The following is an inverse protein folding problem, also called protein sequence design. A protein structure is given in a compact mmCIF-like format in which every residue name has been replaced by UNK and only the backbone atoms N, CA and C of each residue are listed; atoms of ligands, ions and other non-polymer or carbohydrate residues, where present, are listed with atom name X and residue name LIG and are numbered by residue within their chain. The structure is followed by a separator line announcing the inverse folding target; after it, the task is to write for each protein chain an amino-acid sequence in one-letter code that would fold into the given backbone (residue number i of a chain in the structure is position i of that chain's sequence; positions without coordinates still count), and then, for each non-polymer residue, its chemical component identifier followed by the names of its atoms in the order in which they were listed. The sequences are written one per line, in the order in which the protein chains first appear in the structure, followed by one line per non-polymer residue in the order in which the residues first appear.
data_IF_183514215743
#
_entry.id   IF_183514215743
#
_cell.length_a   1.000
_cell.length_b   1.000
_cell.length_c   1.000
_cell.angle_alpha   90.00
_cell.angle_beta   90.00
_cell.angle_gamma   90.00
#
_symmetry.space_group_name_H-M   'P 1'
#
loop_
_entity.id
_entity.type
_entity.pdbx_description
1 polymer ?
#
# COMPACT_ATOMS: atom_id res chain seq x y z
N UNK A 1 -8.62 6.59 16.87
CA UNK A 1 -7.43 5.71 17.20
C UNK A 1 -6.91 4.27 17.31
N UNK A 2 -7.64 3.79 17.73
CA UNK A 2 -8.06 2.45 18.34
C UNK A 2 -7.30 1.11 16.87
N UNK A 3 -8.47 1.64 15.72
CA UNK A 3 -8.00 0.76 14.43
C UNK A 3 -6.09 1.63 14.12
N UNK A 4 -5.87 2.30 14.37
CA UNK A 4 -4.33 2.64 13.97
C UNK A 4 -3.17 1.67 14.80
N UNK A 5 -3.72 1.24 16.14
CA UNK A 5 -3.37 0.85 17.09
C UNK A 5 -3.33 -1.15 16.86
N UNK A 6 -4.28 -1.29 16.23
CA UNK A 6 -4.82 -2.90 15.72
C UNK A 6 -4.01 -2.68 14.56
N UNK A 7 -3.72 -1.91 13.12
CA UNK A 7 -2.36 -2.19 11.88
C UNK A 7 -1.07 -2.21 12.48
N UNK A 8 -0.74 -0.96 13.52
CA UNK A 8 0.60 -0.94 14.27
C UNK A 8 1.35 -2.14 14.80
N UNK A 9 0.31 -3.08 14.79
CA UNK A 9 0.36 -4.46 15.88
C UNK A 9 -0.04 -4.26 17.51
N UNK A 10 0.03 -3.10 18.35
CA UNK A 10 -0.27 -2.56 19.24
C UNK A 10 -1.19 -3.91 19.93
N UNK A 11 -0.87 -4.06 21.57
CA UNK A 11 -1.67 -4.81 21.97
C UNK A 11 -3.11 -4.34 22.57
N UNK A 12 -4.35 -5.47 22.46
CA UNK A 12 -5.45 -4.87 22.86
C UNK A 12 -5.21 -3.55 24.33
N UNK A 13 -6.70 -3.17 24.70
CA UNK A 13 -6.68 -1.73 25.36
C UNK A 13 -6.44 -2.51 26.98
N UNK A 14 -6.88 -3.87 27.06
CA UNK A 14 -6.37 -4.36 28.31
C UNK A 14 -5.02 -4.73 28.83
N UNK A 15 -4.25 -4.96 27.79
CA UNK A 15 -2.46 -5.20 27.20
C UNK A 15 -1.55 -3.90 27.58
N UNK A 16 -2.25 -3.41 28.39
CA UNK A 16 -1.12 -2.05 28.34
C UNK A 16 -0.95 -1.20 27.21
N UNK A 17 -2.21 -0.78 26.06
CA UNK A 17 -1.95 -0.42 24.51
C UNK A 17 -1.80 0.85 25.14
N UNK A 18 -1.93 1.88 25.79
CA UNK A 18 -1.93 2.91 26.15
C UNK A 18 -0.23 3.23 26.72
N UNK A 19 0.41 2.30 26.93
CA UNK A 19 2.14 2.33 27.68
C UNK A 19 2.27 2.28 26.11
N UNK A 20 2.43 0.91 25.28
CA UNK A 20 3.03 0.36 24.10
C UNK A 20 3.29 1.80 22.54
N UNK A 21 1.48 2.41 23.12
CA UNK A 21 1.61 3.31 22.17
C UNK A 21 2.35 4.50 22.50
N UNK A 22 2.43 4.93 23.51
CA UNK A 22 3.08 6.30 24.57
C UNK A 22 4.67 5.83 24.01
N UNK A 23 5.34 4.72 24.24
CA UNK A 23 6.58 4.26 24.06
C UNK A 23 7.15 4.38 22.39
N UNK A 24 6.25 4.34 21.47
CA UNK A 24 6.33 4.10 19.98
C UNK A 24 6.45 5.46 19.42
N UNK A 25 5.55 6.21 19.99
CA UNK A 25 5.69 7.35 19.81
C UNK A 25 6.38 8.56 20.30
N UNK A 26 7.26 8.03 21.61
CA UNK A 26 7.42 9.21 22.65
C UNK A 26 6.87 9.95 23.40
N UNK A 27 5.77 9.97 23.50
CA UNK A 27 4.71 10.53 24.27
C UNK A 27 4.32 9.59 26.03
N UNK A 28 3.82 10.62 26.49
CA UNK A 28 3.04 9.56 27.58
C UNK A 28 1.94 8.73 27.89
N UNK A 29 1.67 7.72 28.46
CA UNK A 29 1.04 6.76 28.57
C UNK A 29 -0.62 7.54 28.49
N UNK A 30 -0.35 8.87 29.74
CA UNK A 30 -1.86 9.58 29.82
C UNK A 30 -2.31 10.50 28.33
N UNK A 31 -1.22 10.90 28.02
CA UNK A 31 -1.42 11.49 26.58
C UNK A 31 -1.97 10.38 25.43
N UNK A 32 -1.45 9.16 25.16
CA UNK A 32 -1.62 7.89 24.78
C UNK A 32 -3.39 7.62 24.62
N UNK A 33 -3.33 7.63 26.11
CA UNK A 33 -5.06 7.22 26.71
C UNK A 33 -6.04 8.37 26.17
N UNK A 34 -5.58 9.39 26.00
CA UNK A 34 -6.22 10.30 25.39
C UNK A 34 -6.90 10.59 24.09
N UNK A 35 -5.86 10.00 23.12
CA UNK A 35 -6.01 10.08 21.63
C UNK A 35 -6.76 8.26 21.88
N UNK A 36 -6.52 7.34 22.57
CA UNK A 36 -7.48 6.14 21.85
C UNK A 36 -8.63 6.48 22.55
N UNK A 37 -8.95 7.25 23.83
CA UNK A 37 -10.71 7.45 23.99
C UNK A 37 -11.24 8.40 23.58
N UNK A 38 -10.50 9.02 22.39
CA UNK A 38 -11.09 10.26 21.36
C UNK A 38 -10.92 11.53 22.53
N UNK A 39 -10.83 11.97 23.10
CA UNK A 39 -10.77 12.56 24.57
C UNK A 39 -9.24 14.25 23.75
N UNK A 40 -8.48 13.83 22.84
CA UNK A 40 -7.65 14.60 21.79
C UNK A 40 -6.90 14.00 21.01
N UNK A 41 -5.83 14.56 19.62
CA UNK A 41 -5.19 14.47 18.66
C UNK A 41 -3.70 14.49 19.40
N UNK A 42 -3.20 13.53 18.67
CA UNK A 42 -1.71 13.92 18.44
C UNK A 42 -1.67 15.28 17.74
N UNK A 43 -0.04 15.88 18.45
CA UNK A 43 0.73 16.67 17.70
C UNK A 43 0.88 16.60 15.87
N UNK A 44 0.15 17.19 14.93
CA UNK A 44 0.67 16.97 13.30
C UNK A 44 2.02 15.79 13.12
N UNK A 45 3.07 16.08 13.77
CA UNK A 45 4.64 15.62 13.29
C UNK A 45 4.04 14.13 13.64
N UNK A 46 3.61 14.00 15.26
CA UNK A 46 3.37 12.56 15.49
C UNK A 46 2.15 11.79 14.12
N UNK A 47 1.18 12.59 14.21
CA UNK A 47 0.13 12.07 13.72
C UNK A 47 0.38 11.90 12.12
N UNK A 48 1.49 12.57 11.49
CA UNK A 48 2.25 12.27 10.02
C UNK A 48 3.18 11.32 10.26
N UNK A 49 3.65 10.96 10.99
CA UNK A 49 4.42 9.73 11.63
C UNK A 49 3.83 8.37 11.48
N UNK A 50 2.38 8.42 13.02
CA UNK A 50 1.50 7.29 12.94
C UNK A 50 0.85 7.20 11.27
N UNK A 51 0.74 7.95 10.66
CA UNK A 51 -0.26 7.58 9.63
C UNK A 51 0.89 6.83 8.36
N UNK A 52 2.02 7.24 8.07
CA UNK A 52 3.08 6.59 7.37
C UNK A 52 3.18 5.54 8.01
N UNK A 53 3.71 5.25 9.27
CA UNK A 53 3.75 3.25 9.77
C UNK A 53 2.42 2.72 9.56
N UNK A 54 1.28 3.36 9.59
CA UNK A 54 0.10 2.49 9.66
C UNK A 54 -0.15 2.46 8.07
N UNK A 55 0.52 2.61 7.24
CA UNK A 55 0.11 3.38 5.58
C UNK A 55 -1.32 3.67 5.43
N UNK A 56 -1.87 4.47 6.30
CA UNK A 56 -2.74 5.19 5.80
C UNK A 56 -3.15 6.69 5.39
N UNK A 57 -3.92 6.85 5.07
CA UNK A 57 -4.27 8.90 4.89
C UNK A 57 -4.61 9.61 6.07
N UNK A 58 -3.18 10.31 6.54
CA UNK A 58 -3.25 11.65 7.36
C UNK A 58 -4.87 12.44 7.36
N UNK A 59 -4.93 12.39 6.26
CA UNK A 59 -6.68 13.21 6.42
C UNK A 59 -7.61 12.43 6.73
N UNK A 60 -7.58 10.95 6.83
CA UNK A 60 -8.54 9.88 6.89
C UNK A 60 -8.47 10.09 9.08
N UNK A 61 -7.21 9.78 9.30
CA UNK A 61 -7.07 9.80 10.53
C UNK A 61 -7.35 10.96 11.46
N UNK A 62 -7.30 11.84 10.91
CA UNK A 62 -7.62 13.54 11.62
C UNK A 62 -9.55 13.60 11.61
N UNK A 63 -10.06 13.23 10.01
CA UNK A 63 -11.45 13.91 10.07
C UNK A 63 -12.50 12.65 10.06
N UNK A 64 -11.80 11.35 9.94
CA UNK A 64 -12.89 10.05 9.06
C UNK A 64 -13.48 10.14 8.06
N UNK A 65 -13.37 10.99 6.94
CA UNK A 65 -14.04 11.34 6.36
C UNK A 65 -13.59 10.71 4.63
N UNK A 66 -12.10 10.61 4.47
CA UNK A 66 -11.59 10.42 3.43
C UNK A 66 -11.46 8.71 3.30
N UNK A 67 -10.83 7.93 2.37
CA UNK A 67 -9.95 6.93 2.28
C UNK A 67 -9.58 6.35 3.24
N UNK A 68 -9.08 5.42 3.97
CA UNK A 68 -8.51 5.07 4.40
C UNK A 68 -6.95 4.76 4.29
N UNK A 69 -7.06 4.04 3.14
CA UNK A 69 -5.55 3.67 2.30
C UNK A 69 -5.05 4.64 1.53
N UNK A 70 -3.74 4.73 1.59
CA UNK A 70 -3.11 5.67 0.44
C UNK A 70 -3.28 4.81 -0.92
N UNK A 71 -3.72 4.88 -1.71
CA UNK A 71 -3.82 4.20 -3.22
C UNK A 71 -2.67 5.17 -3.55
N UNK A 72 -1.85 4.18 -3.88
CA UNK A 72 -0.19 5.70 -4.48
C UNK A 72 -0.83 4.86 -6.11
N UNK A 73 -1.68 5.99 -7.06
CA UNK A 73 -1.91 6.00 -8.12
C UNK A 73 -0.30 6.04 -9.29
N UNK A 74 0.50 6.34 -8.87
CA UNK A 74 1.74 6.69 -9.60
C UNK A 74 2.18 4.83 -9.84
N UNK A 75 1.97 3.90 -8.83
CA UNK A 75 2.46 2.59 -8.97
C UNK A 75 1.32 2.21 -9.83
N UNK A 76 0.09 2.35 -9.79
CA UNK A 76 -1.07 1.47 -10.51
C UNK A 76 -0.95 2.18 -11.86
N UNK A 77 -0.41 3.27 -12.20
CA UNK A 77 -0.41 3.79 -13.81
C UNK A 77 1.26 2.56 -14.16
N UNK A 78 2.02 2.99 -13.87
CA UNK A 78 3.46 2.00 -14.09
C UNK A 78 3.18 0.91 -14.79
N UNK A 79 2.54 -0.37 -13.57
CA UNK A 79 1.68 -1.14 -13.73
C UNK A 79 1.10 -1.64 -14.55
N UNK A 80 0.03 -0.81 -15.10
CA UNK A 80 -1.00 -0.61 -16.38
C UNK A 80 0.03 -0.62 -17.49
N UNK A 81 0.68 0.35 -17.53
CA UNK A 81 1.67 0.75 -19.08
C UNK A 81 2.55 -0.42 -19.19
N UNK A 82 3.00 -0.95 -18.35
CA UNK A 82 3.72 -2.55 -18.14
C UNK A 82 3.16 -3.58 -19.07
N UNK A 83 2.08 -3.50 -18.11
CA UNK A 83 1.20 -4.44 -18.66
C UNK A 83 0.45 -4.43 -19.92
N UNK A 84 0.08 -3.19 -20.51
CA UNK A 84 -0.33 -2.81 -22.07
C UNK A 84 1.01 -3.15 -22.77
N UNK A 85 2.31 -2.41 -22.66
CA UNK A 85 3.37 -2.72 -23.37
C UNK A 85 3.95 -4.46 -23.93
N UNK A 86 3.95 -5.06 -22.98
CA UNK A 86 3.78 -6.24 -22.78
C UNK A 86 2.64 -7.20 -23.90
N UNK A 87 1.30 -7.15 -23.75
CA UNK A 87 0.33 -7.07 -23.94
C UNK A 87 0.53 -6.85 -25.72
N UNK A 88 1.27 -5.47 -26.32
CA UNK A 88 1.33 -4.78 -27.38
C UNK A 88 2.50 -5.80 -27.93
N UNK A 89 3.80 -6.26 -27.53
CA UNK A 89 4.56 -6.90 -28.12
C UNK A 89 3.91 -8.03 -28.31
N UNK A 90 3.31 -9.34 -27.29
CA UNK A 90 3.21 -10.16 -27.85
C UNK A 90 2.14 -10.88 -29.16
N UNK A 91 1.23 -9.52 -28.88
CA UNK A 91 0.37 -9.82 -30.18
C UNK A 91 0.64 -8.95 -31.35
N UNK A 92 2.15 -8.41 -31.48
CA UNK A 92 2.51 -8.04 -32.70
C UNK A 92 3.47 -8.98 -32.95
N UNK A 93 4.15 -9.87 -32.11
CA UNK A 93 4.84 -11.21 -32.69
C UNK A 93 6.05 -10.71 -31.72
N UNK A 94 6.25 -9.96 -31.24
CA UNK A 94 7.51 -9.79 -30.75
C UNK A 94 7.73 -10.22 -28.72
N UNK A 95 9.03 -10.51 -28.69
CA UNK A 95 9.29 -10.68 -27.49
C UNK A 95 9.78 -9.85 -26.64
N UNK A 96 9.62 -9.30 -25.09
CA UNK A 96 10.40 -8.48 -24.54
C UNK A 96 11.61 -9.67 -23.56
N UNK A 97 12.28 -9.61 -23.79
CA UNK A 97 13.68 -10.66 -22.88
C UNK A 97 13.61 -9.07 -21.32
N UNK A 98 14.41 -10.68 -20.83
CA UNK A 98 14.52 -9.73 -19.11
C UNK A 98 15.04 -8.75 -19.04
N UNK A 99 16.32 -8.57 -19.85
CA UNK A 99 17.03 -7.08 -20.15
C UNK A 99 16.47 -6.34 -20.81
N UNK A 100 15.14 -6.23 -21.13
CA UNK A 100 14.43 -5.05 -21.42
C UNK A 100 14.77 -4.88 -23.40
N UNK A 101 15.06 -5.58 -23.65
CA UNK A 101 15.25 -5.49 -25.10
C UNK A 101 14.20 -6.26 -25.75
N UNK A 102 13.86 -5.76 -26.79
CA UNK A 102 12.76 -6.27 -27.91
C UNK A 102 12.50 -6.86 -28.71
N UNK A 103 12.71 -8.31 -29.31
CA UNK A 103 13.00 -8.83 -30.69
C UNK A 103 11.76 -9.73 -30.65
N UNK A 104 12.09 -10.61 -32.56
CA UNK A 104 11.04 -11.16 -32.88
C UNK A 104 10.68 -12.73 -32.50
N UNK A 105 9.18 -12.84 -32.13
CA UNK A 105 8.85 -14.19 -32.25
C UNK A 105 9.30 -14.82 -33.35
N UNK A 106 10.15 -15.75 -33.71
CA UNK A 106 9.98 -16.83 -35.10
C UNK A 106 8.80 -17.35 -35.24
N UNK A 107 8.06 -17.19 -36.11
CA UNK A 107 6.71 -17.66 -36.65
C UNK A 107 6.34 -19.01 -36.29
N UNK A 108 7.37 -19.90 -36.19
CA UNK A 108 6.72 -21.58 -35.59
C UNK A 108 6.46 -21.42 -33.86
N UNK A 109 6.49 -20.56 -33.14
CA UNK A 109 6.69 -20.21 -31.85
C UNK A 109 5.27 -19.58 -31.47
N UNK A 110 4.95 -18.81 -32.26
CA UNK A 110 3.44 -17.58 -32.25
C UNK A 110 2.47 -17.97 -32.31
N UNK A 111 2.29 -19.62 -32.97
CA UNK A 111 1.27 -20.53 -33.09
C UNK A 111 1.07 -21.15 -31.53
N UNK A 112 2.23 -21.49 -30.69
CA UNK A 112 2.41 -21.90 -29.33
C UNK A 112 1.73 -21.01 -28.38
N UNK A 113 2.38 -19.64 -28.64
CA UNK A 113 1.83 -18.80 -27.77
C UNK A 113 0.84 -18.45 -27.60
N UNK A 114 -0.14 -18.59 -28.97
CA UNK A 114 -1.26 -18.08 -29.05
C UNK A 114 -2.30 -18.88 -28.56
N UNK A 115 -1.81 -20.40 -28.67
CA UNK A 115 -2.57 -21.37 -28.05
C UNK A 115 -2.45 -21.41 -26.08
N UNK A 116 -1.51 -20.83 -25.77
CA UNK A 116 -1.56 -20.68 -24.44
C UNK A 116 -2.19 -19.12 -24.01
N UNK A 117 -2.10 -18.55 -24.40
CA UNK A 117 -3.06 -17.11 -24.34
C UNK A 117 -4.61 -17.54 -24.60
N UNK A 118 -5.06 -17.82 -25.52
CA UNK A 118 -6.47 -18.49 -25.05
C UNK A 118 -7.33 -19.66 -24.39
N UNK A 119 -6.20 -20.01 -23.73
CA UNK A 119 -6.43 -21.41 -22.57
C UNK A 119 -6.74 -20.42 -21.03
N UNK A 120 -6.35 -19.08 -20.72
CA UNK A 120 -6.31 -18.48 -19.40
C UNK A 120 -7.67 -17.58 -19.42
#
# INVERSE_FOLDING_TARGET
MSLISDRLGIPPAEKNRQEVLGNRFGVSQKAAKKWLVGEGFPDTSITIKMAIEAKVSYDWLMTGRTPMEVIDHHRAEELKETELTAKTVAMAGYKLFDDGTIGYIQWGDLASLERALRSK
#
